data_IF_312409790841
#
_entry.id   IF_312409790841
#
_cell.length_a   1.000
_cell.length_b   1.000
_cell.length_c   1.000
_cell.angle_alpha   90.00
_cell.angle_beta   90.00
_cell.angle_gamma   90.00
#
_symmetry.space_group_name_H-M   'P 1'
#
loop_
_entity.id
_entity.type
_entity.pdbx_description
1 polymer ?
#
# COMPACT_ATOMS: atom_id res chain seq x y z
N UNK A 1 38.36 -32.01 48.62
CA UNK A 1 36.84 -32.67 48.66
C UNK A 1 35.87 -32.09 49.45
N UNK A 2 34.85 -32.33 48.90
CA UNK A 2 33.67 -31.03 49.57
C UNK A 2 33.78 -29.39 49.45
N UNK A 3 33.35 -28.64 48.93
CA UNK A 3 31.57 -28.63 49.46
C UNK A 3 30.96 -27.50 48.70
N UNK A 4 29.73 -27.41 47.82
CA UNK A 4 29.32 -25.82 48.10
C UNK A 4 28.29 -26.00 47.11
N UNK A 5 27.04 -26.45 47.01
CA UNK A 5 25.87 -25.60 45.95
C UNK A 5 25.29 -25.08 46.85
N UNK A 6 24.68 -23.98 46.07
CA UNK A 6 23.62 -23.09 46.61
C UNK A 6 22.40 -23.27 45.79
N UNK A 7 21.53 -23.80 46.33
CA UNK A 7 20.12 -23.40 45.66
C UNK A 7 19.67 -22.36 46.05
N UNK A 8 18.78 -22.03 45.34
CA UNK A 8 17.63 -20.44 45.63
C UNK A 8 16.03 -20.83 45.77
N UNK A 9 15.54 -20.85 46.66
CA UNK A 9 14.18 -21.24 47.34
C UNK A 9 13.04 -20.00 46.89
N UNK A 10 12.35 -19.99 46.22
CA UNK A 10 11.30 -19.23 45.72
C UNK A 10 10.00 -19.14 46.87
N UNK A 11 10.31 -18.72 47.90
CA UNK A 11 8.71 -18.63 48.83
C UNK A 11 7.84 -17.96 47.84
N UNK A 12 6.70 -18.95 48.31
CA UNK A 12 5.21 -18.80 47.76
C UNK A 12 4.99 -18.05 49.51
N UNK A 13 4.37 -16.91 48.93
CA UNK A 13 3.56 -16.01 50.07
C UNK A 13 3.02 -14.84 49.27
N UNK A 14 1.47 -14.80 48.51
CA UNK A 14 0.36 -14.03 48.22
C UNK A 14 -0.37 -14.36 49.30
N UNK A 15 -0.61 -12.75 49.98
CA UNK A 15 -1.84 -12.65 50.97
C UNK A 15 -2.67 -11.35 50.50
N UNK A 16 -3.75 -11.95 49.88
CA UNK A 16 -4.94 -10.39 49.76
C UNK A 16 -6.05 -10.76 49.06
N UNK A 17 -6.93 -11.91 49.64
CA UNK A 17 -8.30 -12.32 49.22
C UNK A 17 -9.47 -10.93 49.56
N UNK A 18 -10.27 -10.08 49.09
CA UNK A 18 -11.68 -9.61 49.17
C UNK A 18 -11.84 -8.34 48.81
N UNK A 19 -12.69 -8.17 47.59
CA UNK A 19 -13.58 -7.05 47.74
C UNK A 19 -14.75 -7.50 46.37
N UNK A 20 -15.81 -8.31 46.42
CA UNK A 20 -17.00 -7.44 46.67
C UNK A 20 -17.31 -7.07 44.23
N UNK A 21 -18.13 -8.04 43.95
CA UNK A 21 -19.42 -8.18 42.92
C UNK A 21 -19.80 -6.88 43.28
N UNK A 22 -20.34 -6.38 41.86
CA UNK A 22 -21.73 -5.40 41.77
C UNK A 22 -22.03 -5.65 40.77
N UNK A 23 -23.18 -6.35 40.31
CA UNK A 23 -23.47 -6.40 39.07
C UNK A 23 -24.55 -5.48 38.40
N UNK A 24 -24.25 -4.85 37.22
CA UNK A 24 -24.69 -3.80 36.62
C UNK A 24 -24.64 -3.97 35.17
N UNK A 25 -25.55 -4.58 34.76
CA UNK A 25 -26.30 -4.60 33.70
C UNK A 25 -27.08 -3.27 32.88
N UNK A 26 -26.74 -2.83 31.54
CA UNK A 26 -27.95 -1.76 31.09
C UNK A 26 -28.13 -2.65 29.52
N UNK A 27 -29.10 -3.09 29.62
CA UNK A 27 -30.28 -3.48 28.76
C UNK A 27 -30.07 -3.22 27.10
N UNK A 28 -30.22 -3.22 26.46
CA UNK A 28 -30.91 -2.78 25.01
C UNK A 28 -30.74 -2.07 24.67
N UNK A 29 -30.65 -1.68 23.31
CA UNK A 29 -31.35 -1.00 22.56
C UNK A 29 -31.11 -1.37 20.88
N UNK A 30 -31.86 -2.21 20.43
CA UNK A 30 -31.47 -2.72 19.33
C UNK A 30 -32.23 -1.71 18.17
N UNK A 31 -31.75 -1.04 17.39
CA UNK A 31 -31.75 -0.12 16.27
C UNK A 31 -32.21 -1.16 14.77
N UNK A 32 -32.69 -1.02 14.83
CA UNK A 32 -33.74 -1.25 13.13
C UNK A 32 -32.77 -1.05 11.66
N UNK A 33 -32.07 -1.23 10.82
CA UNK A 33 -32.46 -1.07 9.61
C UNK A 33 -31.72 0.02 8.64
N UNK A 34 -30.77 0.19 7.96
CA UNK A 34 -30.23 1.27 7.24
C UNK A 34 -30.50 0.70 5.99
N UNK A 35 -30.98 1.03 4.94
CA UNK A 35 -31.12 0.80 3.74
C UNK A 35 -30.01 0.55 2.71
N UNK A 36 -29.57 -0.26 2.00
CA UNK A 36 -29.02 -0.43 1.02
C UNK A 36 -29.24 0.08 -0.19
N UNK A 37 -28.30 1.19 -0.84
CA UNK A 37 -28.73 1.23 -1.95
C UNK A 37 -28.02 1.04 -3.05
N UNK A 38 -28.96 0.38 -4.18
CA UNK A 38 -28.87 -0.60 -5.35
C UNK A 38 -27.65 -0.31 -6.06
N UNK A 39 -26.97 -1.08 -6.47
CA UNK A 39 -26.31 -1.25 -8.08
C UNK A 39 -25.98 0.07 -8.48
N UNK A 40 -24.93 0.15 -8.80
CA UNK A 40 -24.43 0.87 -9.59
C UNK A 40 -24.48 0.47 -11.15
N UNK A 41 -24.89 1.45 -12.32
CA UNK A 41 -25.29 0.83 -13.32
C UNK A 41 -24.16 0.66 -14.14
N UNK A 42 -24.21 -0.62 -15.00
CA UNK A 42 -23.41 -1.21 -15.59
C UNK A 42 -23.06 -0.42 -16.97
N UNK A 43 -22.03 0.49 -16.79
CA UNK A 43 -21.53 1.12 -18.48
C UNK A 43 -21.68 0.21 -19.40
N UNK A 44 -23.11 0.93 -20.10
CA UNK A 44 -23.21 0.68 -21.50
C UNK A 44 -22.31 0.74 -22.49
N UNK A 45 -21.65 -0.21 -23.14
CA UNK A 45 -21.00 -0.54 -24.46
C UNK A 45 -21.13 0.80 -25.15
N UNK A 46 -20.35 1.78 -25.22
CA UNK A 46 -19.95 2.87 -25.93
C UNK A 46 -19.08 2.35 -27.01
N UNK A 47 -19.60 2.15 -28.18
CA UNK A 47 -19.00 2.16 -29.52
C UNK A 47 -18.10 2.92 -30.22
N UNK A 48 -16.76 2.63 -29.88
CA UNK A 48 -15.84 3.97 -30.37
C UNK A 48 -15.52 4.09 -31.72
N UNK A 49 -15.62 4.98 -32.19
CA UNK A 49 -15.56 5.14 -34.03
C UNK A 49 -13.99 4.65 -34.48
N UNK A 50 -13.54 3.41 -35.33
CA UNK A 50 -12.13 3.80 -35.02
C UNK A 50 -11.78 4.61 -36.45
N UNK A 51 -11.13 5.73 -36.40
CA UNK A 51 -10.63 6.72 -36.57
C UNK A 51 -10.47 8.15 -36.14
N UNK A 52 -10.41 8.74 -35.09
CA UNK A 52 -9.93 9.87 -33.78
C UNK A 52 -9.59 9.44 -32.94
N UNK A 53 -8.26 9.40 -32.43
CA UNK A 53 -7.49 9.21 -31.31
C UNK A 53 -6.45 9.57 -31.71
N UNK A 54 -5.58 10.74 -31.67
CA UNK A 54 -4.50 11.42 -31.12
C UNK A 54 -4.21 13.01 -31.28
N UNK A 55 -5.61 13.73 -30.51
CA UNK A 55 -5.19 14.90 -29.94
C UNK A 55 -4.34 15.21 -28.63
N UNK A 56 -3.40 16.00 -28.88
CA UNK A 56 -3.20 15.71 -27.66
C UNK A 56 -3.56 16.43 -26.67
N UNK A 57 -3.49 14.91 -25.48
CA UNK A 57 -3.86 15.32 -23.75
C UNK A 57 -2.37 16.07 -23.45
N UNK A 58 -2.70 17.04 -22.69
CA UNK A 58 -1.76 17.85 -21.82
C UNK A 58 -0.52 16.56 -21.38
N UNK A 59 0.91 16.44 -21.69
CA UNK A 59 1.32 15.57 -22.08
C UNK A 59 1.81 15.13 -20.20
N UNK A 60 1.01 14.89 -19.60
CA UNK A 60 1.32 13.64 -18.74
C UNK A 60 1.79 12.33 -19.91
N UNK A 61 3.05 12.41 -19.84
CA UNK A 61 3.71 11.21 -20.90
C UNK A 61 3.29 10.27 -20.41
N UNK A 62 2.06 9.39 -21.43
CA UNK A 62 1.42 8.10 -21.40
C UNK A 62 2.85 7.07 -21.36
N UNK A 63 3.04 6.13 -20.73
CA UNK A 63 4.68 5.78 -20.64
C UNK A 63 4.31 4.75 -21.94
N UNK A 64 5.36 4.22 -22.57
CA UNK A 64 5.20 3.80 -23.86
C UNK A 64 4.64 2.53 -24.46
N UNK A 65 4.68 1.74 -22.65
CA UNK A 65 4.13 0.37 -22.56
C UNK A 65 2.59 0.17 -22.81
N UNK A 66 2.03 1.52 -22.02
CA UNK A 66 0.56 1.86 -22.56
C UNK A 66 0.20 2.08 -23.43
N UNK A 67 1.19 3.15 -24.48
CA UNK A 67 0.53 3.76 -25.57
C UNK A 67 0.92 2.54 -26.31
N UNK A 68 1.60 1.28 -26.31
CA UNK A 68 1.91 -0.18 -27.24
C UNK A 68 0.53 -0.88 -27.12
N UNK A 69 0.12 -0.86 -26.04
CA UNK A 69 -0.91 -1.51 -25.79
C UNK A 69 -2.03 -0.74 -26.17
N UNK A 70 -1.98 0.70 -26.24
CA UNK A 70 -3.20 1.28 -27.15
C UNK A 70 -3.28 1.04 -28.49
N UNK A 71 -1.77 0.70 -29.18
CA UNK A 71 -1.49 0.56 -30.35
C UNK A 71 -2.42 -0.52 -31.58
N UNK A 72 -3.35 -0.32 -32.59
CA UNK A 72 -4.45 -1.22 -33.13
C UNK A 72 -5.30 -1.80 -32.65
N UNK A 73 -5.62 -0.90 -31.49
CA UNK A 73 -7.16 -1.74 -30.48
C UNK A 73 -8.14 -0.86 -31.10
N UNK A 74 -9.27 -1.56 -31.11
CA UNK A 74 -10.26 -1.19 -31.50
C UNK A 74 -11.71 -1.17 -30.50
N UNK A 75 -11.29 -1.46 -29.18
CA UNK A 75 -12.14 -1.96 -28.01
C UNK A 75 -11.67 -1.36 -26.82
N UNK A 76 -12.31 -0.97 -25.78
CA UNK A 76 -11.75 -1.34 -24.11
C UNK A 76 -11.75 -2.54 -23.45
N UNK A 77 -12.63 -3.51 -23.91
CA UNK A 77 -11.96 -4.71 -23.80
C UNK A 77 -10.45 -5.52 -24.10
N UNK A 78 -10.74 -4.84 -25.08
CA UNK A 78 -9.24 -5.80 -26.14
C UNK A 78 -8.44 -4.63 -25.59
N UNK A 79 -7.99 -3.77 -25.20
CA UNK A 79 -6.99 -3.09 -24.50
C UNK A 79 -6.48 -3.39 -23.01
N UNK A 80 -7.84 -3.42 -22.18
CA UNK A 80 -8.27 -4.47 -20.93
C UNK A 80 -7.05 -5.65 -21.16
N UNK A 81 -7.43 -6.41 -22.13
CA UNK A 81 -6.80 -8.03 -22.51
C UNK A 81 -5.40 -7.86 -22.39
N UNK A 82 -5.16 -6.59 -23.60
CA UNK A 82 -3.51 -6.10 -24.16
C UNK A 82 -2.33 -6.03 -22.83
N UNK A 83 -3.20 -4.75 -22.24
CA UNK A 83 -2.46 -3.94 -21.23
C UNK A 83 -2.16 -5.13 -20.09
N UNK A 84 -1.08 -5.20 -19.92
CA UNK A 84 -0.24 -5.83 -18.74
C UNK A 84 -0.38 -4.60 -17.54
N UNK A 85 -0.84 -4.81 -16.31
CA UNK A 85 -0.94 -4.07 -14.94
C UNK A 85 0.57 -4.36 -14.16
N UNK A 86 1.38 -3.84 -14.10
CA UNK A 86 2.63 -3.94 -13.94
C UNK A 86 2.98 -3.26 -11.92
N UNK A 87 3.00 -4.60 -11.06
CA UNK A 87 3.03 -3.75 -9.83
C UNK A 87 4.43 -4.43 -8.81
N UNK A 88 4.61 -3.03 -8.05
CA UNK A 88 6.42 -3.86 -8.05
C UNK A 88 6.05 -3.96 -6.44
N UNK A 89 6.66 -4.87 -5.93
CA UNK A 89 6.17 -5.04 -4.07
C UNK A 89 7.94 -5.31 -3.81
N UNK A 90 8.22 -4.54 -2.91
CA UNK A 90 9.33 -4.27 -2.20
C UNK A 90 9.30 -4.75 -0.68
N UNK A 91 10.15 -5.91 -0.32
CA UNK A 91 10.32 -6.28 1.30
C UNK A 91 9.47 -7.31 0.96
N UNK A 92 9.21 -8.23 -0.18
CA UNK A 92 7.86 -9.03 -0.04
C UNK A 92 8.13 -10.14 0.92
N UNK A 93 9.28 -10.36 1.26
CA UNK A 93 9.55 -11.96 2.19
C UNK A 93 9.69 -13.10 1.15
N UNK A 94 10.28 -14.36 1.25
CA UNK A 94 10.54 -15.43 0.70
C UNK A 94 9.13 -15.52 0.12
N UNK A 95 7.97 -15.63 0.54
CA UNK A 95 6.84 -15.76 -0.10
C UNK A 95 6.22 -14.82 -0.05
N UNK A 96 5.96 -14.01 -1.23
CA UNK A 96 5.09 -13.01 -2.24
C UNK A 96 3.41 -13.09 -1.89
N UNK A 97 2.96 -12.98 -0.65
CA UNK A 97 1.63 -13.86 -0.22
C UNK A 97 1.13 -12.08 -1.00
N UNK A 98 0.87 -10.94 -0.73
CA UNK A 98 0.31 -9.69 -1.52
C UNK A 98 0.50 -9.42 -3.18
N UNK A 99 1.28 -10.51 -3.17
CA UNK A 99 1.64 -10.38 -5.05
C UNK A 99 0.78 -11.26 -5.65
N UNK A 100 0.76 -12.31 -4.81
CA UNK A 100 -0.38 -13.64 -5.04
C UNK A 100 -1.55 -13.47 -5.15
N UNK A 101 -2.22 -12.36 -3.84
CA UNK A 101 -3.23 -11.58 -3.80
C UNK A 101 -3.79 -11.00 -4.81
N UNK A 102 -2.80 -10.06 -5.49
CA UNK A 102 -3.02 -8.66 -6.36
C UNK A 102 -3.11 -9.90 -7.66
N UNK A 103 -2.21 -10.63 -8.22
CA UNK A 103 -2.74 -11.46 -9.67
C UNK A 103 -3.88 -12.51 -9.32
N UNK A 104 -4.30 -12.67 -7.82
CA UNK A 104 -5.25 -13.40 -7.82
C UNK A 104 -6.38 -12.52 -8.58
N UNK A 105 -6.70 -11.35 -8.21
CA UNK A 105 -7.89 -11.19 -7.88
C UNK A 105 -7.52 -9.90 -9.58
N UNK A 106 -6.38 -9.39 -10.02
CA UNK A 106 -6.09 -9.23 -11.23
C UNK A 106 -7.03 -10.41 -12.34
N UNK A 107 -6.99 -11.55 -12.30
CA UNK A 107 -7.81 -12.72 -12.44
C UNK A 107 -9.07 -12.57 -12.74
N UNK A 108 -9.47 -12.20 -11.90
CA UNK A 108 -10.91 -13.05 -11.76
C UNK A 108 -11.51 -11.02 -12.19
N UNK A 109 -11.21 -10.59 -12.22
CA UNK A 109 -11.12 -9.13 -13.14
C UNK A 109 -10.83 -9.45 -14.70
N UNK A 110 -10.35 -10.22 -15.27
CA UNK A 110 -9.94 -10.82 -16.04
C UNK A 110 -9.01 -9.86 -16.85
N UNK A 111 -8.13 -9.29 -16.38
CA UNK A 111 -7.18 -8.35 -16.41
C UNK A 111 -5.20 -9.00 -16.70
N UNK A 112 -4.86 -8.73 -17.72
CA UNK A 112 -3.21 -8.83 -17.32
C UNK A 112 -2.30 -8.39 -16.25
N UNK A 113 -1.69 -9.27 -15.09
CA UNK A 113 -0.93 -8.37 -14.21
C UNK A 113 0.27 -9.20 -13.81
N UNK A 114 1.25 -8.57 -13.88
CA UNK A 114 2.56 -9.10 -13.14
C UNK A 114 3.44 -8.09 -12.45
N UNK A 115 3.38 -8.99 -11.28
CA UNK A 115 4.14 -8.66 -10.12
C UNK A 115 5.65 -8.99 -9.55
N UNK A 116 6.35 -8.00 -9.55
CA UNK A 116 7.92 -8.43 -9.39
C UNK A 116 7.76 -8.10 -7.94
N UNK A 117 8.75 -8.76 -7.37
CA UNK A 117 8.84 -9.12 -5.59
C UNK A 117 10.41 -9.28 -5.40
N UNK A 118 10.42 -8.01 -5.11
CA UNK A 118 11.96 -7.90 -4.02
C UNK A 118 11.87 -8.08 -2.98
N UNK A 119 12.85 -9.07 -2.57
CA UNK A 119 13.24 -9.30 -1.22
C UNK A 119 15.27 -9.71 -0.72
N UNK A 120 15.24 -9.00 -0.04
CA UNK A 120 17.15 -9.66 0.44
C UNK A 120 17.23 -10.76 0.50
N UNK A 121 16.21 -11.89 1.12
CA UNK A 121 16.18 -13.21 1.57
C UNK A 121 16.12 -13.92 0.22
N UNK A 122 16.08 -13.60 -0.76
CA UNK A 122 15.58 -13.94 -1.98
C UNK A 122 16.67 -13.73 -3.55
N UNK A 123 16.43 -12.21 -3.24
CA UNK A 123 17.87 -11.56 -4.45
C UNK A 123 18.66 -11.12 -3.66
N UNK A 124 19.68 -12.30 -3.70
CA UNK A 124 21.31 -12.11 -3.10
C UNK A 124 21.91 -10.73 -3.18
N UNK A 125 21.68 -10.22 -4.64
CA UNK A 125 22.45 -9.37 -5.12
C UNK A 125 21.26 -7.55 -4.28
N UNK A 126 20.34 -7.81 -3.79
CA UNK A 126 19.74 -6.52 -3.40
C UNK A 126 20.38 -6.30 -2.37
N UNK A 127 20.33 -4.96 -1.99
CA UNK A 127 20.41 -4.11 -0.99
C UNK A 127 20.11 -3.15 -1.15
N UNK A 128 18.25 -3.66 -0.62
CA UNK A 128 17.34 -2.57 -0.02
C UNK A 128 17.50 -1.64 1.00
N UNK A 129 19.12 -1.85 1.44
CA UNK A 129 19.66 -0.55 2.27
C UNK A 129 20.49 0.73 1.85
N UNK A 130 20.29 0.59 0.46
CA UNK A 130 21.25 1.62 -0.62
C UNK A 130 20.06 2.47 -1.18
N UNK A 131 20.36 3.45 -0.73
CA UNK A 131 19.92 4.49 -0.89
C UNK A 131 19.75 4.40 -2.15
N UNK A 132 20.63 4.45 -3.20
CA UNK A 132 20.95 5.17 -4.59
C UNK A 132 19.87 3.81 -5.34
N UNK A 133 19.96 2.33 -4.99
CA UNK A 133 19.23 1.29 -5.62
C UNK A 133 17.61 1.50 -5.08
N UNK A 134 17.04 1.74 -4.18
CA UNK A 134 16.29 2.47 -3.88
C UNK A 134 15.69 3.35 -4.55
N UNK A 135 16.18 4.53 -4.94
CA UNK A 135 15.98 5.57 -5.83
C UNK A 135 15.55 5.33 -6.87
N UNK A 136 16.52 4.37 -7.96
CA UNK A 136 16.19 3.70 -9.09
C UNK A 136 15.21 2.96 -8.97
N UNK A 137 14.69 2.41 -8.19
CA UNK A 137 13.19 1.51 -8.54
C UNK A 137 12.11 2.84 -8.05
N UNK A 138 12.46 3.82 -7.46
CA UNK A 138 11.50 4.81 -7.38
C UNK A 138 11.17 5.12 -8.72
N UNK A 139 12.44 6.00 -9.23
CA UNK A 139 12.49 6.41 -10.59
C UNK A 139 11.94 5.59 -11.83
N UNK A 140 12.22 4.39 -11.60
CA UNK A 140 11.12 3.13 -12.69
C UNK A 140 10.05 3.11 -12.41
N UNK A 141 9.22 3.16 -11.31
CA UNK A 141 7.99 3.50 -10.87
C UNK A 141 7.63 4.99 -11.77
N UNK A 142 8.22 5.81 -11.13
CA UNK A 142 8.04 7.47 -11.66
C UNK A 142 8.11 8.04 -13.51
N UNK A 143 9.07 6.76 -13.83
CA UNK A 143 8.95 6.56 -15.67
C UNK A 143 7.94 6.05 -16.52
N UNK A 144 7.51 4.95 -15.07
CA UNK A 144 5.82 4.32 -15.51
C UNK A 144 6.73 2.94 -16.44
N UNK A 145 7.39 2.30 -16.11
CA UNK A 145 7.91 1.04 -15.65
C UNK A 145 6.76 0.12 -15.10
N UNK A 146 6.58 0.13 -13.57
CA UNK A 146 5.44 -0.11 -13.00
C UNK A 146 3.76 1.04 -12.97
N UNK A 147 2.96 0.35 -12.95
CA UNK A 147 1.97 0.97 -12.40
C UNK A 147 1.43 1.19 -10.97
N UNK A 148 2.22 0.96 -10.62
CA UNK A 148 2.07 0.85 -8.57
C UNK A 148 3.19 0.52 -7.87
N UNK A 149 3.35 0.59 -7.05
CA UNK A 149 4.46 0.02 -6.21
C UNK A 149 4.06 -0.06 -4.92
N UNK A 150 4.41 -0.75 -3.60
CA UNK A 150 4.54 -1.42 -2.68
C UNK A 150 5.55 -1.08 -1.78
N UNK A 151 5.99 -0.42 -0.79
CA UNK A 151 7.37 -0.50 -0.04
C UNK A 151 7.17 -0.34 1.48
N UNK A 152 7.33 -1.64 1.86
CA UNK A 152 7.65 -1.14 3.60
C UNK A 152 8.70 -0.51 3.64
N UNK A 153 8.48 0.80 4.19
CA UNK A 153 9.41 1.89 4.31
C UNK A 153 9.82 1.23 6.08
N UNK A 154 10.72 1.01 6.41
CA UNK A 154 11.77 0.58 7.87
C UNK A 154 12.35 1.71 7.53
N UNK A 155 12.25 3.34 7.34
CA UNK A 155 13.28 4.45 7.64
C UNK A 155 13.74 3.91 8.87
N UNK A 156 14.68 3.55 9.38
CA UNK A 156 14.99 3.34 10.92
C UNK A 156 16.81 3.70 10.99
N UNK A 157 17.15 4.02 12.17
CA UNK A 157 18.85 3.84 13.29
C UNK A 157 19.05 2.25 13.17
N UNK A 158 20.10 1.78 13.28
CA UNK A 158 20.68 1.06 13.41
C UNK A 158 19.70 0.10 14.37
N UNK A 159 19.23 -1.09 13.59
CA UNK A 159 18.48 -1.19 15.01
C UNK A 159 19.03 -2.22 16.52
N UNK A 160 18.41 -1.60 17.56
CA UNK A 160 19.00 -1.68 19.06
C UNK A 160 19.22 -3.31 19.44
N UNK A 161 19.02 -4.15 18.29
CA UNK A 161 19.25 -5.73 18.48
C UNK A 161 19.55 -6.40 17.58
N UNK A 162 20.00 -7.42 17.59
CA UNK A 162 20.03 -8.31 16.28
C UNK A 162 19.49 -9.49 16.82
N UNK A 163 19.56 -10.25 15.74
CA UNK A 163 18.94 -12.10 15.62
C UNK A 163 20.22 -12.51 16.86
N UNK A 164 21.03 -12.46 17.05
CA UNK A 164 21.80 -12.78 17.79
C UNK A 164 22.08 -12.29 19.09
N UNK A 165 21.45 -10.75 19.13
CA UNK A 165 21.78 -10.34 20.52
C UNK A 165 20.26 -9.60 20.95
N UNK A 166 19.41 -10.50 21.08
CA UNK A 166 17.75 -10.04 21.23
C UNK A 166 17.21 -8.99 22.41
N UNK A 167 18.29 -8.63 23.37
CA UNK A 167 18.25 -7.91 24.59
C UNK A 167 18.93 -6.41 23.95
N UNK A 168 19.75 -6.19 23.17
CA UNK A 168 20.44 -5.29 22.92
C UNK A 168 22.00 -5.47 22.12
N UNK A 169 22.13 -4.72 21.34
CA UNK A 169 23.71 -4.98 20.60
C UNK A 169 24.32 -4.81 21.60
N UNK A 170 25.13 -5.71 22.00
CA UNK A 170 26.47 -5.27 22.44
C UNK A 170 27.21 -4.30 22.35
N UNK A 171 27.30 -3.89 21.50
CA UNK A 171 27.32 -2.14 20.91
C UNK A 171 26.73 -0.85 20.97
N UNK A 172 25.55 -1.25 21.59
CA UNK A 172 24.88 -0.37 22.14
C UNK A 172 24.72 0.37 22.86
N UNK A 173 24.98 2.27 22.83
CA UNK A 173 25.01 2.78 23.80
C UNK A 173 24.37 2.65 24.90
N UNK A 174 24.38 3.38 26.06
CA UNK A 174 23.31 2.94 27.47
C UNK A 174 21.60 3.98 26.63
N UNK A 175 21.30 4.86 26.17
CA UNK A 175 20.37 5.30 25.43
C UNK A 175 20.14 4.48 24.79
N UNK A 176 20.23 3.56 23.61
CA UNK A 176 19.57 2.61 22.77
C UNK A 176 19.61 0.98 23.48
N UNK A 177 20.51 0.62 24.47
CA UNK A 177 20.07 -0.60 25.21
C UNK A 177 19.27 -0.19 26.14
N UNK A 178 18.83 1.17 26.78
CA UNK A 178 17.30 1.25 27.37
C UNK A 178 16.62 0.60 26.62
N UNK A 179 16.20 1.38 25.51
CA UNK A 179 15.35 1.17 23.97
C UNK A 179 14.67 -0.89 24.16
N UNK A 180 16.27 -1.05 24.17
CA UNK A 180 16.76 -2.75 23.47
C UNK A 180 16.03 -3.18 24.98
N UNK A 181 16.10 -2.80 26.04
CA UNK A 181 15.35 -3.46 27.54
C UNK A 181 14.33 -3.45 27.97
N UNK A 182 13.51 -2.44 27.64
CA UNK A 182 11.82 -2.16 27.23
C UNK A 182 11.37 -2.73 26.29
N UNK A 183 12.07 -3.84 26.03
CA UNK A 183 11.06 -4.74 24.53
C UNK A 183 10.31 -3.72 23.72
N UNK A 184 10.47 -4.76 22.30
CA UNK A 184 9.77 -3.91 20.82
C UNK A 184 8.41 -4.20 21.49
N UNK A 185 7.85 -3.58 22.54
CA UNK A 185 6.59 -2.96 22.26
C UNK A 185 6.59 -1.06 21.34
N UNK A 186 5.71 -1.57 20.41
CA UNK A 186 5.74 -0.01 19.55
C UNK A 186 5.73 1.55 20.68
N UNK A 187 6.45 2.01 20.99
CA UNK A 187 7.08 2.38 22.16
C UNK A 187 5.72 3.79 22.08
N UNK A 188 5.33 4.17 23.20
CA UNK A 188 4.33 4.81 23.47
C UNK A 188 5.00 6.24 23.30
N UNK A 189 6.37 6.41 24.04
CA UNK A 189 7.48 7.55 23.58
C UNK A 189 8.00 7.79 22.41
N UNK A 190 8.12 6.26 21.61
CA UNK A 190 9.33 7.29 20.55
C UNK A 190 8.42 7.01 19.10
N UNK A 191 6.66 6.39 19.54
CA UNK A 191 6.07 6.59 18.19
C UNK A 191 6.24 5.03 17.43
N UNK A 192 5.36 4.26 16.97
CA UNK A 192 5.82 3.49 15.63
C UNK A 192 6.41 3.97 14.67
N UNK A 193 7.11 3.52 13.56
CA UNK A 193 8.90 4.24 12.48
C UNK A 193 7.53 5.02 11.80
N UNK A 194 6.46 5.03 11.82
CA UNK A 194 5.06 6.03 11.32
C UNK A 194 5.12 7.18 11.38
N UNK A 195 6.08 7.46 12.97
CA UNK A 195 5.87 9.05 13.82
C UNK A 195 7.07 10.05 13.74
N UNK A 196 8.26 9.00 12.68
CA UNK A 196 9.69 9.50 12.90
C UNK A 196 9.05 11.09 11.29
N UNK A 197 9.70 12.25 11.74
CA UNK A 197 9.90 13.41 11.32
C UNK A 197 9.52 13.29 10.08
N UNK A 198 10.88 12.25 9.49
CA UNK A 198 10.66 12.58 8.01
C UNK A 198 9.84 11.99 7.04
N UNK A 199 9.49 10.64 7.72
CA UNK A 199 7.98 10.12 6.97
C UNK A 199 7.46 10.44 6.88
N UNK A 200 6.73 11.23 8.00
CA UNK A 200 5.53 12.21 8.47
C UNK A 200 5.44 13.58 6.98
N UNK A 201 6.67 14.12 7.11
CA UNK A 201 7.26 15.46 6.11
C UNK A 201 6.58 14.25 4.73
N UNK A 202 7.29 13.53 4.41
CA UNK A 202 6.99 12.81 3.31
C UNK A 202 5.60 12.04 2.70
N UNK A 203 5.08 11.44 3.86
CA UNK A 203 3.96 11.54 3.44
C UNK A 203 2.84 12.47 3.55
N UNK A 204 3.06 13.54 4.22
CA UNK A 204 2.02 14.71 3.74
C UNK A 204 2.64 15.36 2.55
N UNK A 205 3.92 15.67 2.44
CA UNK A 205 4.23 16.07 0.97
C UNK A 205 3.22 15.28 -0.34
N UNK A 206 3.31 14.28 -0.53
CA UNK A 206 2.69 13.18 -1.53
C UNK A 206 1.72 13.24 -1.11
N UNK A 207 0.70 13.79 0.06
CA UNK A 207 -0.80 13.56 0.28
C UNK A 207 -1.32 12.51 0.79
N UNK A 208 -0.26 11.64 0.94
CA UNK A 208 -1.19 10.00 1.36
C UNK A 208 -1.85 9.95 2.39
N UNK A 209 -3.19 9.02 1.85
CA UNK A 209 -4.27 8.67 3.07
C UNK A 209 -2.90 7.64 4.03
N UNK A 210 -3.31 7.54 5.21
CA UNK A 210 -3.20 7.02 6.46
C UNK A 210 -3.77 6.37 7.00
N UNK A 211 -4.02 4.84 7.11
CA UNK A 211 -4.62 3.76 8.00
C UNK A 211 -4.26 3.07 8.83
N UNK A 212 -4.43 3.40 10.29
CA UNK A 212 -3.77 2.32 11.21
C UNK A 212 -4.61 1.45 11.14
N UNK A 213 -4.09 -0.32 11.74
CA UNK A 213 -5.08 -1.27 11.72
C UNK A 213 -4.46 -1.95 12.89
N UNK A 214 -4.96 -3.24 13.43
CA UNK A 214 -4.56 -3.88 14.06
C UNK A 214 -4.26 -5.32 13.31
N UNK A 215 -3.55 -6.24 13.33
CA UNK A 215 -3.23 -7.59 12.19
C UNK A 215 -4.40 -8.39 12.78
N UNK A 216 -4.48 -8.59 14.15
CA UNK A 216 -5.91 -9.32 14.45
C UNK A 216 -7.02 -9.18 13.59
N UNK A 217 -7.26 -8.28 13.06
CA UNK A 217 -9.00 -7.83 12.77
C UNK A 217 -8.60 -8.04 11.24
N UNK A 218 -7.44 -9.12 10.58
CA UNK A 218 -7.59 -9.51 9.26
C UNK A 218 -6.87 -10.81 9.09
N UNK A 219 -7.03 -11.65 10.86
CA UNK A 219 -7.01 -12.83 11.23
C UNK A 219 -8.31 -13.56 11.51
N UNK A 220 -9.68 -13.28 10.85
CA UNK A 220 -10.53 -13.21 11.49
C UNK A 220 -11.12 -15.10 11.47
N UNK A 221 -10.07 -16.20 10.57
CA UNK A 221 -10.71 -17.20 10.29
C UNK A 221 -9.71 -18.37 11.52
N UNK A 222 -8.87 -17.22 12.80
CA UNK A 222 -7.66 -17.65 13.50
C UNK A 222 -8.00 -17.72 14.70
N UNK A 223 -7.93 -18.66 15.59
CA UNK A 223 -8.42 -18.38 17.14
C UNK A 223 -7.34 -17.86 17.64
N UNK A 224 -6.11 -18.50 17.58
CA UNK A 224 -4.93 -17.47 17.69
C UNK A 224 -4.43 -16.32 16.57
N UNK A 225 -4.60 -15.71 17.28
CA UNK A 225 -4.02 -14.07 16.59
C UNK A 225 -2.74 -13.37 16.84
N UNK A 226 -2.23 -12.14 15.87
CA UNK A 226 -1.31 -11.39 16.34
C UNK A 226 -1.77 -10.22 16.48
N UNK A 227 -1.97 -9.76 17.94
CA UNK A 227 -1.96 -8.03 18.18
C UNK A 227 -0.56 -7.29 17.49
N UNK A 228 -0.86 -6.76 16.49
CA UNK A 228 0.11 -5.83 16.53
C UNK A 228 -0.18 -4.63 15.18
N UNK A 229 -0.29 -3.77 16.37
CA UNK A 229 -0.65 -2.16 15.43
C UNK A 229 0.12 -1.95 14.23
N UNK A 230 -0.36 -1.87 13.43
CA UNK A 230 0.85 -1.26 11.79
C UNK A 230 -0.25 -0.25 10.90
N UNK A 231 0.14 0.24 10.06
CA UNK A 231 -0.22 1.46 9.41
C UNK A 231 -0.33 1.12 7.74
N UNK A 232 -1.25 0.88 6.87
CA UNK A 232 -1.26 0.77 5.46
C UNK A 232 -0.54 2.98 5.14
N UNK A 233 -0.20 3.44 4.62
CA UNK A 233 0.39 4.79 3.80
C UNK A 233 0.51 4.82 2.50
N UNK A 234 -0.56 5.71 1.91
CA UNK A 234 0.06 5.74 0.27
C UNK A 234 -1.17 6.92 -0.16
N UNK A 235 -1.33 6.80 -1.57
CA UNK A 235 -2.21 7.35 -2.61
C UNK A 235 -2.93 6.11 -2.91
N UNK A 236 -3.00 4.86 -2.57
CA UNK A 236 -4.23 4.04 -3.17
C UNK A 236 -5.26 4.47 -2.84
N UNK A 237 -6.16 4.75 -3.32
CA UNK A 237 -7.84 5.55 -3.32
C UNK A 237 -8.63 4.17 -2.99
N UNK A 238 -9.65 4.44 -2.17
CA UNK A 238 -10.20 4.09 -0.95
C UNK A 238 -9.32 3.10 0.12
N UNK A 239 -8.58 3.22 0.44
CA UNK A 239 -7.42 2.38 2.08
C UNK A 239 -8.33 2.93 3.09
N UNK A 240 -9.77 3.34 3.08
CA UNK A 240 -10.14 3.96 4.71
C UNK A 240 -10.80 2.98 5.23
N UNK A 241 -11.49 2.05 4.59
CA UNK A 241 -12.15 0.77 5.26
C UNK A 241 -11.11 -0.13 5.54
N UNK A 242 -9.69 -0.23 5.15
CA UNK A 242 -8.69 -1.01 5.96
C UNK A 242 -8.28 -0.78 7.51
N UNK A 243 -9.12 0.73 7.81
CA UNK A 243 -8.60 1.06 9.09
C UNK A 243 -9.64 -0.07 10.10
N UNK A 244 -9.01 -0.36 11.00
CA UNK A 244 -9.56 -1.78 11.67
C UNK A 244 -9.01 -1.44 12.61
N UNK A 245 -9.62 -1.30 14.25
CA UNK A 245 -9.22 -1.55 14.97
C UNK A 245 -9.39 -3.18 16.07
N UNK A 246 -8.89 -3.03 16.74
CA UNK A 246 -9.03 -4.85 17.54
C UNK A 246 -10.31 -4.63 18.19
N UNK A 247 -11.39 -6.08 17.89
CA UNK A 247 -13.01 -5.58 18.29
C UNK A 247 -13.01 -7.25 18.64
N UNK A 248 -11.86 -8.48 18.79
CA UNK A 248 -11.48 -9.55 19.15
C UNK A 248 -12.26 -10.23 20.68
N UNK A 249 -13.30 -10.40 20.40
CA UNK A 249 -14.08 -11.38 21.49
C UNK A 249 -12.70 -12.18 23.14
N UNK A 250 -13.45 -11.90 24.02
CA UNK A 250 -12.30 -12.28 25.16
C UNK A 250 -11.89 -14.02 24.66
N UNK A 251 -12.46 -14.49 23.83
CA UNK A 251 -12.10 -15.94 23.49
C UNK A 251 -10.90 -15.98 22.72
N UNK A 252 -10.52 -15.38 21.95
CA UNK A 252 -9.56 -14.85 21.27
C UNK A 252 -8.18 -14.57 21.73
N UNK A 253 -7.30 -15.97 21.43
CA UNK A 253 -5.73 -15.72 21.68
C UNK A 253 -4.93 -14.63 21.13
N UNK A 254 -4.63 -13.55 22.01
CA UNK A 254 -4.12 -13.14 21.29
C UNK A 254 -2.20 -13.26 21.43
N UNK A 255 -1.60 -13.69 20.37
CA UNK A 255 0.13 -14.36 20.98
C UNK A 255 0.95 -13.67 21.06
N UNK A 256 1.24 -13.18 22.01
CA UNK A 256 2.64 -12.13 22.89
C UNK A 256 3.77 -12.59 21.22
N UNK A 257 4.28 -11.21 20.58
CA UNK A 257 5.48 -11.58 19.70
C UNK A 257 6.74 -11.45 20.14
N UNK A 258 6.75 -12.50 20.90
CA UNK A 258 8.08 -12.41 21.92
C UNK A 258 8.94 -13.44 21.07
N UNK A 259 10.20 -12.74 20.48
CA UNK A 259 11.54 -13.55 19.84
C UNK A 259 11.36 -13.37 18.51
N UNK A 260 12.07 -13.81 17.75
CA UNK A 260 12.72 -13.94 16.44
C UNK A 260 11.95 -15.20 15.22
N UNK A 261 11.54 -16.05 16.05
CA UNK A 261 10.52 -16.84 15.58
C UNK A 261 9.23 -16.34 14.90
N UNK A 262 8.48 -16.11 16.61
CA UNK A 262 7.26 -14.82 16.50
C UNK A 262 7.50 -14.04 15.23
N UNK A 263 8.01 -12.84 15.75
CA UNK A 263 8.25 -11.89 15.23
C UNK A 263 8.31 -11.77 13.37
N UNK A 264 9.29 -13.03 12.82
CA UNK A 264 9.11 -13.45 11.82
C UNK A 264 8.10 -13.69 10.94
N UNK A 265 7.42 -14.78 11.57
CA UNK A 265 6.00 -15.16 11.48
C UNK A 265 4.47 -13.96 11.31
N UNK A 266 4.95 -13.24 12.52
CA UNK A 266 4.24 -11.64 12.33
C UNK A 266 4.55 -11.29 11.68
N UNK A 267 5.50 -11.11 10.44
CA UNK A 267 5.93 -10.40 9.14
C UNK A 267 5.57 -10.29 8.32
N UNK A 268 4.61 -11.92 8.24
CA UNK A 268 3.93 -12.35 7.08
C UNK A 268 2.53 -11.54 7.29
N UNK A 269 2.00 -10.80 6.23
CA UNK A 269 1.19 -10.14 6.18
C UNK A 269 -0.19 -11.26 5.96
N UNK A 270 -1.29 -11.00 6.94
CA UNK A 270 -2.48 -11.96 6.97
C UNK A 270 -3.15 -11.98 5.74
N UNK A 271 -3.54 -13.20 5.34
CA UNK A 271 -3.93 -13.57 3.68
C UNK A 271 -5.44 -12.44 3.78
N UNK A 272 -6.40 -12.36 4.92
CA UNK A 272 -7.32 -10.97 4.41
C UNK A 272 -6.83 -9.66 4.12
N UNK A 273 -5.72 -9.37 4.96
CA UNK A 273 -5.52 -8.10 4.88
C UNK A 273 -4.74 -7.65 3.24
N UNK A 274 -4.24 -8.87 2.27
CA UNK A 274 -3.89 -8.63 0.78
C UNK A 274 -4.54 -9.07 0.30
N UNK A 275 -6.12 -9.90 0.32
CA UNK A 275 -6.89 -9.86 0.23
C UNK A 275 -7.96 -8.87 -0.33
N UNK A 276 -7.99 -7.74 0.57
CA UNK A 276 -8.42 -6.59 0.79
C UNK A 276 -7.57 -5.39 0.19
N UNK A 277 -6.59 -5.44 0.22
CA UNK A 277 -5.40 -4.32 -0.15
C UNK A 277 -5.21 -4.93 -1.85
N UNK A 278 -5.64 -6.02 -2.67
CA UNK A 278 -5.44 -6.24 -4.07
C UNK A 278 -6.53 -6.15 -4.40
N UNK A 279 -7.22 -6.35 -3.96
CA UNK A 279 -9.08 -5.17 -4.57
C UNK A 279 -9.00 -3.71 -4.65
N UNK A 280 -8.26 -2.79 -3.73
CA UNK A 280 -7.99 -1.43 -4.26
C UNK A 280 -7.01 -1.40 -4.96
N UNK A 281 -5.97 -2.46 -5.05
CA UNK A 281 -4.82 -2.02 -6.53
C UNK A 281 -5.39 -2.09 -7.56
N UNK A 282 -6.34 -3.51 -7.34
CA UNK A 282 -6.90 -3.65 -9.04
C UNK A 282 -7.80 -2.74 -9.44
N UNK A 283 -8.74 -2.18 -8.32
CA UNK A 283 -9.63 -1.20 -8.66
C UNK A 283 -8.71 0.35 -9.17
N UNK A 284 -7.68 0.65 -8.53
CA UNK A 284 -7.19 1.94 -8.45
C UNK A 284 -6.65 1.91 -10.24
N UNK A 285 -6.07 0.71 -10.43
CA UNK A 285 -6.25 0.30 -12.00
C UNK A 285 -7.43 0.51 -13.01
N UNK A 286 -8.47 0.36 -12.82
CA UNK A 286 -9.03 -0.13 -13.31
C UNK A 286 -10.18 1.59 -13.52
N UNK A 287 -9.74 2.46 -12.57
CA UNK A 287 -10.04 3.53 -12.29
C UNK A 287 -9.33 4.45 -13.08
N UNK A 288 -8.13 4.42 -13.12
CA UNK A 288 -6.76 4.94 -14.38
C UNK A 288 -6.84 4.75 -15.57
N UNK A 289 -7.64 2.79 -16.30
CA UNK A 289 -8.13 3.15 -17.49
C UNK A 289 -9.19 3.51 -17.84
N UNK A 290 -10.43 3.50 -17.21
CA UNK A 290 -11.30 4.67 -17.98
C UNK A 290 -11.00 6.20 -17.66
N UNK A 291 -10.39 6.56 -16.94
CA UNK A 291 -9.59 8.01 -16.96
C UNK A 291 -9.20 8.07 -18.51
N UNK A 292 -8.33 7.10 -18.66
CA UNK A 292 -7.13 7.11 -19.86
C UNK A 292 -8.42 7.17 -21.12
N UNK A 293 -9.56 7.22 -21.17
CA UNK A 293 -10.33 6.61 -22.27
C UNK A 293 -11.75 7.85 -22.49
N UNK A 294 -12.11 7.99 -21.17
CA UNK A 294 -12.99 9.11 -21.19
C UNK A 294 -12.90 10.72 -20.91
N UNK A 295 -11.53 10.68 -21.33
CA UNK A 295 -10.94 12.41 -21.63
C UNK A 295 -11.79 12.94 -23.05
N UNK A 296 -12.97 14.12 -22.85
CA UNK A 296 -13.50 14.31 -24.13
C UNK A 296 -12.08 14.43 -24.93
N UNK A 297 -12.26 14.53 -26.57
CA UNK A 297 -12.16 15.36 -27.20
C UNK A 297 -12.32 16.78 -27.41
N UNK A 298 -12.05 17.62 -26.55
CA UNK A 298 -12.23 19.22 -27.13
C UNK A 298 -12.23 19.27 -28.38
N UNK A 299 -13.43 19.31 -28.93
CA UNK A 299 -13.49 20.21 -30.42
C UNK A 299 -12.81 21.87 -30.80
N UNK A 300 -12.20 21.45 -31.43
CA UNK A 300 -10.95 22.49 -31.68
C UNK A 300 -11.66 22.79 -32.83
N UNK A 301 -12.85 23.87 -32.43
CA UNK A 301 -13.53 24.64 -33.39
C UNK A 301 -12.79 24.84 -34.50
N UNK A 302 -12.53 24.92 -35.79
CA UNK A 302 -12.22 25.67 -37.42
C UNK A 302 -13.60 25.89 -37.26
N UNK A 303 -13.50 27.46 -37.26
CA UNK A 303 -14.31 28.49 -38.02
C UNK A 303 -12.82 29.52 -38.66
N UNK A 304 -13.14 29.68 -40.05
CA UNK A 304 -12.79 30.94 -41.10
C UNK A 304 -11.59 30.59 -42.16
N UNK A 305 -11.72 30.04 -43.11
CA UNK A 305 -11.86 30.30 -44.50
C UNK A 305 -11.37 31.64 -44.97
N UNK A 306 -10.77 32.32 -45.49
CA UNK A 306 -10.30 33.42 -45.98
C UNK A 306 -9.11 33.33 -46.99
N UNK A 307 -9.45 32.87 -48.09
CA UNK A 307 -9.12 33.12 -49.42
C UNK A 307 -9.09 34.42 -49.85
N UNK A 308 -7.84 34.86 -50.47
CA UNK A 308 -8.10 36.40 -51.31
C UNK A 308 -6.29 36.26 -51.63
N UNK A 309 -6.01 35.64 -52.99
CA UNK A 309 -5.30 35.34 -53.94
C UNK A 309 -4.86 37.30 -55.07
N UNK A 310 -4.62 38.27 -54.65
CA UNK A 310 -4.27 39.14 -55.85
C UNK A 310 -3.19 40.00 -55.98
N UNK A 311 -2.25 39.87 -56.74
CA UNK A 311 -1.31 40.37 -57.44
C UNK A 311 -1.99 41.43 -58.44
N UNK A 312 -0.81 42.95 -58.29
CA UNK A 312 -0.56 43.71 -59.69
C UNK A 312 -1.48 44.52 -59.90
N UNK A 313 -1.41 45.56 -59.93
CA UNK A 313 -1.61 46.99 -60.63
C UNK A 313 -0.23 48.08 -60.33
N UNK A 314 0.38 48.03 -60.93
CA UNK A 314 1.52 49.80 -60.96
C UNK A 314 0.75 50.94 -61.48
N UNK A 315 0.55 52.21 -61.22
CA UNK A 315 0.21 53.59 -61.42
C UNK A 315 0.20 54.41 -60.40
N UNK A 316 1.52 54.89 -60.45
CA UNK A 316 2.72 56.41 -61.24
C UNK A 316 1.08 57.74 -61.00
N UNK A 317 2.60 58.35 -60.46
CA UNK A 317 2.36 60.12 -60.74
C UNK A 317 1.38 60.70 -59.11
N UNK A 318 1.66 61.65 -59.15
CA UNK A 318 2.36 62.77 -58.81
C UNK A 318 2.33 63.60 -57.63
N UNK A 319 3.01 64.82 -57.44
CA UNK A 319 2.78 66.03 -56.64
C UNK A 319 1.88 66.39 -55.59
N UNK A 320 2.50 66.58 -54.60
CA UNK A 320 2.82 67.74 -53.88
C UNK A 320 3.96 67.96 -52.41
#
# INVERSE_FOLDING_TARGET
MAEGELGVDWGDDDPGLDADVSLLEPESKRQKTGHIPAEAPRASEAKIEPGHAAAELPEAKLPDRVKEALNGVSSFEEYRRKRVFKYLHVYSGPEDVLGKAIKAEATKERRGCEVTSLDKLVNKDLDMTDVNQHRELCQEVRAGEYDGMHVVENPWPPPVRSLAEIYGLSSNPKERQSEADKGTIGDDKCGTGWELPELKQSLEKVGANKVPFNTCSFQQKLKVRHFKPAMWAGKLEGLAPLSRVCRCPAWIIHEPLIGKSKTVKAGRYPDELCEAVAKLVVAGEKNHQAGVLETPVEQAGESGIGTSTQMVVERGEEVR
#
